data_IF_840800419233
#
_entry.id   IF_840800419233
#
_cell.length_a   1.000
_cell.length_b   1.000
_cell.length_c   1.000
_cell.angle_alpha   90.00
_cell.angle_beta   90.00
_cell.angle_gamma   90.00
#
_symmetry.space_group_name_H-M   'P 1'
#
loop_
_entity.id
_entity.type
_entity.pdbx_description
1 polymer ?
#
# COMPACT_ATOMS: atom_id res chain seq x y z
N UNK A 1 10.56 46.66 16.91
CA UNK A 1 9.52 45.44 16.79
C UNK A 1 9.61 44.06 16.18
N UNK A 2 9.24 43.03 16.75
CA UNK A 2 9.79 41.89 16.28
C UNK A 2 8.39 42.00 15.30
N UNK A 3 8.57 41.34 13.65
CA UNK A 3 7.58 40.74 13.16
C UNK A 3 6.73 39.73 13.14
N UNK A 4 5.31 40.45 13.30
CA UNK A 4 4.57 39.01 13.09
C UNK A 4 4.50 37.82 12.39
N UNK A 5 4.38 36.71 13.95
CA UNK A 5 4.61 35.91 13.65
C UNK A 5 4.16 34.55 12.90
N UNK A 6 3.99 34.44 11.54
CA UNK A 6 3.34 33.77 10.92
C UNK A 6 2.89 32.38 11.30
N UNK A 7 1.82 31.82 11.24
CA UNK A 7 1.14 30.84 12.10
C UNK A 7 2.32 29.46 11.12
N UNK A 8 3.10 28.97 11.39
CA UNK A 8 3.88 27.72 10.86
C UNK A 8 3.64 26.00 11.16
N UNK A 9 3.36 25.54 9.88
CA UNK A 9 2.74 24.02 10.14
C UNK A 9 3.86 23.01 10.06
N UNK A 10 3.93 22.11 10.25
CA UNK A 10 5.11 20.95 9.47
C UNK A 10 4.58 19.92 8.86
N UNK A 11 5.21 19.17 8.30
CA UNK A 11 4.64 18.08 7.50
C UNK A 11 4.89 16.59 8.86
N UNK A 12 3.87 15.94 8.36
CA UNK A 12 4.68 14.36 8.79
C UNK A 12 5.79 13.93 8.80
N UNK A 13 5.99 13.57 9.62
CA UNK A 13 7.35 12.68 9.79
C UNK A 13 7.59 11.79 8.19
N UNK A 14 6.58 10.71 8.69
CA UNK A 14 6.32 9.30 7.20
C UNK A 14 5.99 10.20 5.77
N UNK A 15 5.10 11.02 6.23
CA UNK A 15 5.07 12.18 4.58
C UNK A 15 6.28 12.60 4.08
N UNK A 16 7.14 13.03 4.92
CA UNK A 16 8.74 13.71 4.50
C UNK A 16 9.69 12.56 3.95
N UNK A 17 9.20 11.61 5.05
CA UNK A 17 10.35 10.12 4.46
C UNK A 17 9.73 9.53 2.89
N UNK A 18 8.33 9.37 2.87
CA UNK A 18 7.78 9.03 2.02
C UNK A 18 8.54 9.52 0.73
N UNK A 19 8.54 11.18 0.81
CA UNK A 19 8.73 11.65 -0.60
C UNK A 19 10.29 11.50 -1.22
N UNK A 20 10.97 11.62 0.24
CA UNK A 20 12.33 11.11 -0.40
C UNK A 20 12.51 9.67 -1.05
N UNK A 21 11.73 8.66 -0.20
CA UNK A 21 11.97 7.07 -0.96
C UNK A 21 11.43 7.79 -2.65
N UNK A 22 10.49 8.47 -2.97
CA UNK A 22 9.55 8.43 -3.77
C UNK A 22 10.50 9.16 -4.84
N UNK A 23 10.96 10.24 -4.41
CA UNK A 23 12.10 10.76 -5.57
C UNK A 23 13.46 10.10 -5.79
N UNK A 24 14.14 8.89 -5.09
CA UNK A 24 15.40 8.38 -5.41
C UNK A 24 14.47 7.15 -6.34
N UNK A 25 13.39 6.63 -6.42
CA UNK A 25 12.65 5.59 -7.41
C UNK A 25 12.26 6.38 -8.88
N UNK A 26 11.64 7.56 -8.47
CA UNK A 26 11.06 8.11 -9.73
C UNK A 26 12.54 8.56 -10.50
N UNK A 27 13.96 8.80 -10.46
CA UNK A 27 14.81 9.33 -10.91
C UNK A 27 15.15 8.07 -11.96
N UNK A 28 15.10 6.81 -11.25
CA UNK A 28 15.51 5.17 -11.64
C UNK A 28 14.26 4.80 -12.62
N UNK A 29 13.36 5.94 -13.20
CA UNK A 29 11.98 5.35 -14.13
C UNK A 29 11.10 4.50 -12.96
N UNK A 30 10.64 4.67 -12.08
CA UNK A 30 9.57 3.94 -11.45
C UNK A 30 8.17 5.09 -10.99
N UNK A 31 7.45 4.42 -11.63
CA UNK A 31 5.73 5.42 -11.19
C UNK A 31 5.56 4.78 -9.73
N UNK A 32 4.75 5.71 -9.11
CA UNK A 32 3.68 5.02 -7.81
C UNK A 32 2.83 4.61 -8.54
N UNK A 33 2.27 3.60 -7.68
CA UNK A 33 1.16 2.82 -7.97
C UNK A 33 0.28 3.28 -6.44
N UNK A 34 -0.64 3.36 -6.45
CA UNK A 34 -2.10 3.62 -4.97
C UNK A 34 -3.01 2.80 -5.75
N UNK A 35 -3.79 1.78 -4.49
CA UNK A 35 -4.55 1.51 -4.77
C UNK A 35 -5.55 1.44 -3.29
N UNK A 36 -6.55 0.63 -3.22
CA UNK A 36 -8.03 0.64 -1.80
C UNK A 36 -7.20 -0.13 -1.21
N UNK A 37 -7.25 0.73 0.42
CA UNK A 37 -6.83 -0.34 1.43
C UNK A 37 -7.69 -1.49 2.11
N UNK A 38 -9.04 -1.43 1.42
CA UNK A 38 -9.69 -2.68 1.86
C UNK A 38 -10.00 -3.57 0.38
N UNK A 39 -8.94 -4.44 0.62
CA UNK A 39 -9.06 -5.56 -0.15
C UNK A 39 -9.20 -7.11 -0.28
N UNK A 40 -9.73 -8.04 -1.63
CA UNK A 40 -9.91 -9.01 -1.18
C UNK A 40 -9.03 -9.83 -1.32
N UNK A 41 -9.29 -11.03 -0.58
CA UNK A 41 -8.56 -12.23 -0.26
C UNK A 41 -7.59 -12.69 -1.05
N UNK A 42 -8.28 -12.17 -2.57
CA UNK A 42 -7.69 -13.39 -3.56
C UNK A 42 -6.10 -12.47 -3.87
N UNK A 43 -6.47 -11.31 -4.26
CA UNK A 43 -5.43 -10.19 -4.45
C UNK A 43 -4.24 -10.13 -3.30
N UNK A 44 -4.70 -9.87 -2.00
CA UNK A 44 -3.99 -10.11 -0.64
C UNK A 44 -3.49 -11.33 -0.73
N UNK A 45 -3.43 -12.30 -0.89
CA UNK A 45 -3.07 -14.33 0.01
C UNK A 45 -2.76 -14.34 -1.73
N UNK A 46 -3.68 -15.19 -2.30
CA UNK A 46 -3.57 -15.79 -3.60
C UNK A 46 -2.45 -15.68 -4.07
N UNK A 47 -2.88 -14.65 -4.71
CA UNK A 47 -2.18 -13.66 -6.16
C UNK A 47 -0.35 -13.50 -5.55
N UNK A 48 -0.41 -13.94 -4.01
CA UNK A 48 1.08 -13.90 -3.52
C UNK A 48 1.49 -15.36 -2.56
N UNK A 49 0.90 -16.03 -3.67
CA UNK A 49 1.48 -17.40 -3.57
C UNK A 49 1.13 -17.87 -2.11
N UNK A 50 0.53 -17.59 -1.35
CA UNK A 50 -0.20 -17.83 0.30
C UNK A 50 -1.63 -18.16 0.17
N UNK A 51 -1.49 -19.36 0.35
CA UNK A 51 -2.95 -20.37 0.41
C UNK A 51 -3.87 -20.49 1.58
N UNK A 52 -5.07 -20.46 1.15
CA UNK A 52 -5.91 -20.71 1.54
C UNK A 52 -5.55 -21.11 4.03
N UNK A 53 -4.87 -22.46 3.80
CA UNK A 53 -4.29 -22.66 4.90
C UNK A 53 -3.04 -22.40 5.92
N UNK A 54 -2.54 -20.71 4.97
CA UNK A 54 -1.64 -20.54 5.58
C UNK A 54 -1.91 -19.58 7.35
N UNK A 55 -1.10 -19.87 8.01
CA UNK A 55 -1.30 -19.43 9.38
C UNK A 55 -1.55 -17.22 9.35
N UNK A 56 -0.53 -16.89 8.15
CA UNK A 56 -0.94 -15.10 7.63
C UNK A 56 -2.50 -15.25 7.29
N UNK A 57 -3.08 -15.83 7.44
CA UNK A 57 -4.53 -15.53 6.47
C UNK A 57 -5.64 -15.84 7.71
N UNK A 58 -4.79 -16.10 9.23
CA UNK A 58 -5.53 -16.19 10.14
C UNK A 58 -6.39 -15.28 11.05
N UNK A 59 -7.37 -15.27 11.40
CA UNK A 59 -8.28 -14.12 12.02
C UNK A 59 -7.47 -12.94 13.03
N UNK A 60 -6.66 -13.98 13.74
CA UNK A 60 -5.64 -13.03 14.72
C UNK A 60 -5.01 -12.23 14.07
N UNK A 61 -4.35 -12.20 12.80
CA UNK A 61 -3.64 -11.25 12.36
C UNK A 61 -3.73 -10.62 11.42
N UNK A 62 -4.99 -11.01 10.76
CA UNK A 62 -5.49 -9.72 9.64
C UNK A 62 -6.87 -9.60 10.17
N UNK A 63 -7.17 -8.53 9.71
CA UNK A 63 -8.22 -7.69 10.03
C UNK A 63 -9.45 -7.93 8.85
N UNK A 64 -9.99 -8.82 8.99
CA UNK A 64 -11.47 -8.80 8.27
C UNK A 64 -12.43 -8.10 8.32
N UNK A 65 -13.73 -7.86 7.20
CA UNK A 65 -14.51 -6.62 7.96
C UNK A 65 -15.76 -7.96 8.18
N UNK A 66 -16.37 -7.47 9.05
CA UNK A 66 -17.37 -7.64 9.36
C UNK A 66 -18.35 -8.37 8.61
N UNK A 67 -18.53 -9.72 8.93
CA UNK A 67 -19.66 -10.40 7.90
C UNK A 67 -18.97 -11.15 6.76
N UNK A 68 -17.62 -11.24 6.63
CA UNK A 68 -16.91 -11.22 5.10
C UNK A 68 -15.61 -12.09 5.90
N UNK A 69 -15.49 -13.21 5.05
CA UNK A 69 -14.20 -13.99 4.85
C UNK A 69 -13.22 -13.53 3.66
N UNK A 70 -13.64 -12.99 3.00
CA UNK A 70 -13.05 -12.48 1.61
C UNK A 70 -12.62 -11.01 1.73
N UNK A 71 -12.69 -10.19 2.18
CA UNK A 71 -12.44 -9.00 2.61
C UNK A 71 -11.93 -8.73 3.60
N UNK A 72 -10.94 -7.58 4.17
CA UNK A 72 -9.98 -7.27 4.89
C UNK A 72 -9.45 -5.92 5.04
N UNK A 73 -8.81 -5.32 5.44
CA UNK A 73 -7.55 -4.21 5.55
C UNK A 73 -6.62 -5.03 5.06
N UNK A 74 -5.79 -4.99 3.49
CA UNK A 74 -4.99 -5.04 3.06
C UNK A 74 -3.82 -5.44 4.27
N UNK A 75 -2.89 -6.54 4.23
CA UNK A 75 -1.92 -6.50 5.10
C UNK A 75 -0.53 -6.12 5.00
N UNK A 76 -0.74 -5.49 3.45
CA UNK A 76 0.91 -5.40 2.93
C UNK A 76 0.34 -4.72 1.58
N UNK A 77 1.53 -4.00 1.11
CA UNK A 77 0.91 -2.94 -0.58
C UNK A 77 1.36 -4.15 -1.36
N UNK A 78 2.08 -5.19 -1.17
CA UNK A 78 2.02 -6.33 -2.71
C UNK A 78 0.36 -6.51 -3.18
N UNK A 79 0.01 -6.17 -2.87
CA UNK A 79 -1.85 -6.31 -3.54
C UNK A 79 -1.72 -5.72 -4.63
N UNK A 80 -1.70 -4.55 -4.68
CA UNK A 80 -1.59 -3.26 -5.63
C UNK A 80 -0.41 -3.86 -6.76
N UNK A 81 0.54 -4.61 -6.43
CA UNK A 81 1.36 -5.00 -7.81
C UNK A 81 0.56 -6.23 -8.47
N UNK A 82 -0.21 -7.12 -7.61
CA UNK A 82 -1.16 -8.14 -8.05
C UNK A 82 -2.27 -7.36 -8.87
N UNK A 83 -2.77 -6.55 -8.78
CA UNK A 83 -3.56 -5.61 -9.57
C UNK A 83 -2.64 -4.63 -10.55
N UNK A 84 -2.04 -4.85 -10.12
CA UNK A 84 -1.46 -3.89 -11.57
C UNK A 84 -0.58 -4.83 -12.77
N UNK A 85 -0.30 -5.92 -12.47
CA UNK A 85 0.39 -6.98 -13.45
C UNK A 85 -1.04 -7.54 -14.28
N UNK A 86 -2.24 -7.48 -13.63
CA UNK A 86 -3.85 -8.16 -14.38
C UNK A 86 -4.04 -6.91 -15.05
N UNK A 87 -4.05 -5.69 -15.00
CA UNK A 87 -4.34 -4.33 -15.54
C UNK A 87 -3.52 -4.22 -16.53
N UNK A 88 -2.54 -4.19 -16.42
CA UNK A 88 -1.37 -3.59 -17.58
C UNK A 88 -0.30 -4.37 -18.30
N UNK A 89 -0.03 -4.42 -19.00
CA UNK A 89 1.13 -4.71 -19.97
C UNK A 89 2.49 -4.41 -19.50
N UNK A 90 3.74 -6.10 -19.53
CA UNK A 90 4.87 -5.79 -19.59
C UNK A 90 5.21 -4.65 -20.69
N UNK A 91 6.31 -3.84 -20.29
CA UNK A 91 7.01 -3.82 -18.86
C UNK A 91 6.56 -2.43 -17.66
N UNK A 92 6.23 -2.90 -16.59
CA UNK A 92 6.18 -2.83 -15.69
C UNK A 92 7.19 -2.16 -14.66
N UNK A 93 6.88 -0.94 -14.06
CA UNK A 93 8.02 -0.34 -13.30
C UNK A 93 7.73 0.33 -12.30
N UNK A 94 6.82 -0.41 -11.42
CA UNK A 94 5.72 0.57 -10.20
C UNK A 94 6.31 0.39 -8.71
#
# INVERSE_FOLDING_TARGET
APAYSGFRGARHPIATTMGKIIDIFERIGFVVAEEREIEDDWHNFTAMNTPEDHPARDMQDTFYLKDSTTRLLRTHTSSVQSRMMTSNKPPIRI
#
